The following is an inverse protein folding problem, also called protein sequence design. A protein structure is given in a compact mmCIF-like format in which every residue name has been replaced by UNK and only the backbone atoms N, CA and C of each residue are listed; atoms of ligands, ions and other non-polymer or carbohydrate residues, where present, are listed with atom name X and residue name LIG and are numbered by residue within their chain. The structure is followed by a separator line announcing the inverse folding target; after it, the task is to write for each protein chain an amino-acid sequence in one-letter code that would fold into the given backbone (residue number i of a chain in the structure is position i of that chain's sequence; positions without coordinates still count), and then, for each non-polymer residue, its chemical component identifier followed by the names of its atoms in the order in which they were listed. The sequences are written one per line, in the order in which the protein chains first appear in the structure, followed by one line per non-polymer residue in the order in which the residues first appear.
data_IF_543271086206
#
_entry.id   IF_543271086206
#
_cell.length_a   1.000
_cell.length_b   1.000
_cell.length_c   1.000
_cell.angle_alpha   90.00
_cell.angle_beta   90.00
_cell.angle_gamma   90.00
#
_symmetry.space_group_name_H-M   'P 1'
#
loop_
_entity.id
_entity.type
_entity.pdbx_description
1 polymer ?
#
# COMPACT_ATOMS: atom_id res chain seq x y z
N UNK A 1 15.16 -4.16 13.55
CA UNK A 1 13.88 -4.47 14.20
C UNK A 1 12.73 -3.93 14.20
N UNK A 2 13.28 -2.79 15.16
CA UNK A 2 11.73 -1.71 15.46
C UNK A 2 11.11 -1.08 14.40
N UNK A 3 12.60 -0.52 13.71
CA UNK A 3 11.98 0.25 12.11
C UNK A 3 10.87 -0.11 11.28
N UNK A 4 11.21 -1.28 11.24
CA UNK A 4 10.44 -2.26 10.49
C UNK A 4 8.70 -2.44 11.41
N UNK A 5 8.81 -2.78 12.42
CA UNK A 5 7.65 -3.06 13.66
C UNK A 5 6.83 -1.72 13.28
N UNK A 6 7.55 -0.76 13.41
CA UNK A 6 6.55 0.78 13.40
C UNK A 6 6.02 0.73 12.32
N UNK A 7 6.61 0.79 10.53
CA UNK A 7 5.91 0.52 9.67
C UNK A 7 4.85 0.04 9.43
N UNK A 8 5.27 -1.83 9.58
CA UNK A 8 4.41 -2.44 9.68
C UNK A 8 2.96 -1.70 10.27
N UNK A 9 3.00 -1.16 11.71
CA UNK A 9 1.94 -0.88 12.38
C UNK A 9 1.00 0.38 11.65
N UNK A 10 1.86 1.38 10.95
CA UNK A 10 1.71 2.63 10.73
C UNK A 10 0.66 2.01 9.38
N UNK A 11 1.13 1.41 8.88
CA UNK A 11 0.31 0.87 7.04
C UNK A 11 -0.70 0.05 7.70
N UNK A 12 -1.07 -0.90 9.09
CA UNK A 12 -2.19 -1.55 8.91
C UNK A 12 -2.99 -0.61 9.64
N UNK A 13 -2.56 0.22 10.69
CA UNK A 13 -3.71 1.06 10.87
C UNK A 13 -3.70 1.88 10.03
N UNK A 14 -3.19 2.59 9.50
CA UNK A 14 -3.44 3.96 8.63
C UNK A 14 -4.26 3.56 7.43
N UNK A 15 -4.02 2.09 7.11
CA UNK A 15 -5.18 1.30 5.85
C UNK A 15 -6.62 1.18 6.70
N UNK A 16 -6.28 0.83 7.70
CA UNK A 16 -7.56 0.21 8.69
C UNK A 16 -8.50 1.29 8.67
N UNK A 17 -7.71 2.61 9.16
CA UNK A 17 -8.40 3.89 9.31
C UNK A 17 -9.26 4.09 7.73
N UNK A 18 -8.21 4.44 7.21
CA UNK A 18 -8.71 4.61 5.25
C UNK A 18 -10.38 3.67 4.91
N UNK A 19 -10.43 2.93 5.18
CA UNK A 19 -11.43 2.04 4.76
C UNK A 19 -12.32 1.95 5.67
N UNK A 20 -11.99 1.78 7.04
CA UNK A 20 -13.08 2.31 8.01
C UNK A 20 -14.19 3.65 7.39
N UNK A 21 -13.55 4.59 7.10
CA UNK A 21 -13.94 5.81 6.31
C UNK A 21 -14.67 5.68 5.21
N UNK A 22 -14.23 4.98 4.33
CA UNK A 22 -14.71 4.56 3.47
C UNK A 22 -15.89 3.59 3.01
N UNK A 23 -15.91 2.61 3.61
CA UNK A 23 -17.20 1.46 4.25
C UNK A 23 -17.65 1.21 5.28
N UNK A 24 -17.13 1.98 6.34
CA UNK A 24 -17.57 1.67 7.54
C UNK A 24 -16.77 0.68 8.12
N UNK A 25 -16.49 -0.50 7.47
CA UNK A 25 -15.85 -1.93 8.44
C UNK A 25 -14.67 -1.92 7.81
N UNK A 26 -13.71 -3.07 8.28
CA UNK A 26 -12.57 -3.34 7.79
C UNK A 26 -12.59 -4.83 7.80
N UNK A 27 -11.60 -5.81 7.41
CA UNK A 27 -11.11 -6.96 7.83
C UNK A 27 -10.27 -7.67 8.36
N UNK A 28 -9.42 -8.30 9.43
CA UNK A 28 -8.30 -8.07 9.80
C UNK A 28 -7.03 -8.85 8.79
N UNK A 29 -7.73 -9.13 7.38
CA UNK A 29 -6.57 -10.07 6.80
C UNK A 29 -6.81 -8.22 6.14
N UNK A 30 -7.28 -7.14 5.95
CA UNK A 30 -7.06 -5.77 5.49
C UNK A 30 -6.16 -5.46 6.10
N UNK A 31 -6.11 -5.24 6.90
CA UNK A 31 -5.37 -4.59 8.24
C UNK A 31 -3.92 -5.00 7.88
N UNK A 32 -3.61 -6.84 7.61
CA UNK A 32 -2.38 -6.95 7.41
C UNK A 32 -2.01 -6.58 6.32
N UNK A 33 -2.25 -6.58 5.20
CA UNK A 33 -2.39 -6.25 3.78
C UNK A 33 -1.76 -4.87 3.61
N UNK A 34 -2.28 -4.09 4.23
CA UNK A 34 -2.03 -2.75 4.96
C UNK A 34 -0.03 -2.17 5.23
N UNK A 35 -0.21 -3.44 6.38
CA UNK A 35 0.80 -3.51 6.73
C UNK A 35 2.08 -3.68 6.31
N UNK A 36 1.84 -4.73 5.43
CA UNK A 36 2.92 -5.79 4.78
C UNK A 36 3.25 -4.95 3.52
N UNK A 37 1.77 -4.08 2.96
CA UNK A 37 2.44 -3.18 1.87
C UNK A 37 2.80 -2.06 2.11
N UNK A 38 2.94 -1.54 2.87
CA UNK A 38 4.03 -0.45 3.41
C UNK A 38 5.39 -0.81 3.87
N UNK A 39 5.62 -1.58 4.11
CA UNK A 39 7.28 -2.50 4.03
C UNK A 39 7.72 -3.01 3.00
N UNK A 40 7.03 -3.13 1.84
CA UNK A 40 7.01 -3.23 0.33
C UNK A 40 7.31 -2.00 -0.01
N UNK A 41 6.15 -1.06 -0.12
CA UNK A 41 6.97 0.12 -0.89
C UNK A 41 8.03 0.99 0.06
N UNK A 42 8.03 0.57 1.58
CA UNK A 42 9.67 1.03 1.87
C UNK A 42 10.86 0.19 1.12
N UNK A 43 10.87 -1.09 1.08
CA UNK A 43 11.74 -1.34 0.37
C UNK A 43 11.93 -1.46 -0.93
N UNK A 44 10.82 -0.99 -1.93
CA UNK A 44 10.95 -0.28 -3.62
C UNK A 44 11.71 1.11 -3.16
N UNK A 45 11.38 2.20 -2.16
CA UNK A 45 12.08 3.20 -2.17
C UNK A 45 13.89 2.87 -1.98
N UNK A 46 13.93 1.84 -1.15
CA UNK A 46 15.06 1.64 -0.76
C UNK A 46 16.02 0.78 -2.78
N UNK A 47 15.45 0.33 -3.26
CA UNK A 47 16.08 -0.65 -4.37
C UNK A 47 15.89 0.33 -5.59
N UNK A 48 14.87 1.57 -5.49
CA UNK A 48 14.83 2.47 -6.47
C UNK A 48 16.05 3.65 -6.49
N UNK A 49 16.63 3.91 -7.78
CA UNK A 49 17.64 5.09 -7.42
C UNK A 49 17.12 5.89 -7.58
N UNK A 50 17.96 7.51 -6.55
CA UNK A 50 17.12 8.58 -6.03
C UNK A 50 17.02 9.07 -7.36
N UNK A 51 17.59 8.84 -8.89
CA UNK A 51 17.16 9.88 -10.04
C UNK A 51 15.83 9.54 -10.64
N UNK A 52 15.37 8.21 -10.22
CA UNK A 52 14.03 7.79 -10.55
C UNK A 52 12.60 8.96 -10.13
N UNK A 53 12.00 9.45 -10.98
CA UNK A 53 11.19 10.51 -10.63
C UNK A 53 9.89 10.06 -9.95
N UNK A 54 9.76 10.97 -9.07
CA UNK A 54 8.49 10.41 -7.74
C UNK A 54 7.18 9.91 -8.87
N UNK A 55 6.91 10.70 -9.35
CA UNK A 55 5.73 9.47 -10.47
C UNK A 55 6.03 8.61 -11.11
N UNK A 56 7.11 7.73 -11.11
CA UNK A 56 7.57 6.44 -11.50
C UNK A 56 7.52 5.47 -10.18
N UNK A 57 8.03 6.24 -9.23
CA UNK A 57 8.21 5.66 -8.09
C UNK A 57 6.68 5.24 -7.59
N UNK A 58 5.54 6.49 -7.72
CA UNK A 58 3.95 6.06 -7.57
C UNK A 58 3.87 5.26 -8.28
N UNK A 59 3.90 5.23 -9.48
CA UNK A 59 3.17 4.14 -10.28
C UNK A 59 3.74 2.40 -10.12
N UNK A 60 5.19 2.34 -9.94
CA UNK A 60 5.56 1.06 -9.34
C UNK A 60 5.24 0.69 -7.84
N UNK A 61 4.44 1.65 -7.18
CA UNK A 61 3.84 1.30 -5.64
C UNK A 61 2.68 0.98 -5.80
N UNK A 62 1.99 1.72 -6.70
CA UNK A 62 0.65 1.29 -6.74
C UNK A 62 0.38 -0.15 -8.04
N UNK A 63 1.50 0.01 -8.29
CA UNK A 63 1.95 -1.65 -8.99
C UNK A 63 1.75 -2.74 -7.64
N UNK A 64 2.68 -2.81 -7.34
CA UNK A 64 2.56 -3.47 -6.36
C UNK A 64 1.60 -3.75 -5.62
N UNK A 65 0.63 -2.42 -4.76
CA UNK A 65 -0.07 -2.48 -4.07
C UNK A 65 -1.57 -3.19 -5.14
N UNK A 66 -1.63 -2.81 -6.04
CA UNK A 66 -2.66 -3.82 -7.29
C UNK A 66 -2.29 -5.31 -7.42
N UNK A 67 -0.60 -5.53 -6.89
CA UNK A 67 -0.39 -6.46 -7.57
C UNK A 67 -1.03 -7.49 -6.11
N UNK A 68 -0.81 -7.00 -5.19
CA UNK A 68 -0.84 -7.26 -3.33
C UNK A 68 -2.77 -7.71 -3.09
N UNK A 69 -3.42 -6.74 -3.93
CA UNK A 69 -4.94 -7.12 -3.93
C UNK A 69 -5.24 -8.01 -4.62
N UNK A 70 -4.87 -8.02 -5.95
CA UNK A 70 -5.21 -9.21 -6.48
C UNK A 70 -4.84 -10.98 -5.75
N UNK A 71 -3.40 -10.74 -5.62
CA UNK A 71 -3.23 -12.31 -4.93
C UNK A 71 -3.97 -12.52 -3.46
N UNK A 72 -4.16 -10.92 -2.44
CA UNK A 72 -5.40 -11.63 -1.78
C UNK A 72 -6.62 -11.64 -1.99
N UNK A 73 -7.10 -11.11 -3.15
CA UNK A 73 -8.03 -11.42 -3.39
C UNK A 73 -8.62 -12.52 -4.19
N UNK A 74 -7.53 -13.48 -4.58
CA UNK A 74 -7.72 -15.04 -5.35
C UNK A 74 -7.26 -15.92 -3.93
N UNK A 75 -6.41 -15.41 -3.01
CA UNK A 75 -6.96 -16.43 -1.87
C UNK A 75 -7.86 -16.21 -0.87
N UNK A 76 -8.28 -14.96 -0.30
CA UNK A 76 -9.49 -14.56 0.22
C UNK A 76 -10.88 -14.84 0.08
N UNK A 77 -10.72 -14.82 -1.51
CA UNK A 77 -12.49 -14.40 -1.83
C UNK A 77 -12.30 -16.04 -2.77
N UNK A 78 -11.06 -16.69 -3.71
CA UNK A 78 -11.64 -17.30 -4.26
C UNK A 78 -11.14 -18.95 -3.71
N UNK A 79 -10.06 -18.99 -2.60
CA UNK A 79 -10.16 -19.92 -1.73
C UNK A 79 -10.42 -20.12 -0.94
N UNK A 80 -10.48 -18.95 0.13
CA UNK A 80 -11.25 -19.03 1.67
C UNK A 80 -12.98 -18.44 1.22
N UNK A 81 -13.46 -18.18 0.67
CA UNK A 81 -14.70 -17.39 0.53
C UNK A 81 -15.04 -16.02 1.44
N UNK A 82 -14.17 -15.20 1.76
CA UNK A 82 -14.25 -14.20 2.77
C UNK A 82 -15.35 -13.11 2.12
N UNK A 83 -15.16 -12.74 0.62
CA UNK A 83 -16.07 -11.32 0.05
C UNK A 83 -15.25 -10.29 0.17
N UNK A 84 -13.40 -10.34 0.64
CA UNK A 84 -13.39 -8.92 0.88
C UNK A 84 -12.96 -8.26 -0.65
N UNK A 85 -13.19 -7.37 -0.62
CA UNK A 85 -12.37 -5.88 -1.55
C UNK A 85 -13.90 -6.16 -3.22
N UNK A 86 -15.03 -6.33 -2.71
CA UNK A 86 -15.85 -7.03 -4.39
C UNK A 86 -15.70 -5.56 -5.24
N UNK A 87 -14.88 -5.51 -6.29
CA UNK A 87 -15.23 -4.93 -7.49
C UNK A 87 -15.71 -5.18 -8.53
N UNK A 88 -16.40 -6.34 -8.51
CA UNK A 88 -17.21 -6.70 -9.32
C UNK A 88 -17.98 -6.22 -10.60
N UNK A 89 -18.90 -4.88 -10.06
CA UNK A 89 -19.42 -4.10 -10.29
C UNK A 89 -18.67 -2.75 -11.14
N UNK A 90 -17.27 -2.82 -10.90
CA UNK A 90 -16.48 -1.66 -11.46
C UNK A 90 -16.31 -1.42 -12.66
N UNK A 91 -15.85 -0.74 -13.76
CA UNK A 91 -15.70 -0.89 -14.93
C UNK A 91 -14.11 -1.35 -15.02
N UNK A 92 -13.82 -2.03 -16.02
CA UNK A 92 -12.28 -2.44 -15.97
C UNK A 92 -11.65 -3.47 -14.91
N UNK A 93 -12.86 -3.89 -14.20
CA UNK A 93 -12.28 -4.60 -13.16
C UNK A 93 -11.94 -5.96 -14.03
N UNK A 94 -10.86 -7.01 -12.84
CA UNK A 94 -10.24 -8.11 -13.08
C UNK A 94 -10.63 -9.05 -12.03
N UNK A 95 -12.03 -10.04 -12.70
CA UNK A 95 -11.99 -10.98 -11.77
C UNK A 95 -13.23 -10.09 -10.29
N UNK A 96 -13.20 -9.23 -10.26
CA UNK A 96 -14.23 -8.33 -9.15
C UNK A 96 -12.66 -8.50 -7.89
N UNK A 97 -11.58 -8.67 -8.37
CA UNK A 97 -10.54 -7.88 -6.88
C UNK A 97 -9.51 -7.30 -7.29
N UNK A 98 -9.56 -6.32 -8.79
CA UNK A 98 -8.40 -5.40 -8.76
C UNK A 98 -9.86 -4.55 -9.88
N UNK A 99 -9.60 -3.03 -9.56
CA UNK A 99 -9.99 -2.57 -11.00
C UNK A 99 -9.08 -0.67 -11.19
N UNK A 100 -8.97 -0.54 -12.35
CA UNK A 100 -8.29 0.73 -12.51
C UNK A 100 -7.99 2.19 -11.90
N UNK A 101 -9.75 2.12 -11.13
CA UNK A 101 -10.34 3.05 -10.32
C UNK A 101 -9.30 3.26 -9.04
N UNK A 102 -9.48 2.07 -8.54
CA UNK A 102 -8.41 1.52 -6.94
C UNK A 102 -6.85 1.64 -7.26
N UNK A 103 -6.77 1.19 -8.90
CA UNK A 103 -5.27 1.45 -8.77
C UNK A 103 -4.75 3.09 -8.89
N UNK A 104 -5.65 3.78 -9.17
CA UNK A 104 -5.07 5.39 -9.48
C UNK A 104 -5.47 5.87 -8.05
N UNK A 105 -6.38 5.23 -7.51
CA UNK A 105 -6.02 5.65 -5.62
C UNK A 105 -4.74 5.17 -4.80
N UNK A 106 -3.97 4.34 -5.22
CA UNK A 106 -3.45 3.77 -5.13
C UNK A 106 -2.17 4.51 -5.29
N UNK A 107 -2.22 4.68 -7.03
CA UNK A 107 -0.88 5.80 -7.24
C UNK A 107 -1.07 6.96 -6.51
N UNK A 108 -2.22 7.78 -6.00
CA UNK A 108 -2.25 9.24 -5.76
C UNK A 108 -1.74 9.12 -4.22
N UNK A 109 -2.35 7.83 -3.69
CA UNK A 109 -1.57 7.56 -2.25
C UNK A 109 -0.03 6.89 -1.67
N UNK A 110 0.45 6.46 -2.92
CA UNK A 110 1.68 6.69 -2.77
C UNK A 110 2.66 8.08 -3.09
N UNK A 111 1.96 8.87 -3.06
CA UNK A 111 2.79 10.17 -3.34
C UNK A 111 3.19 10.89 -1.84
N UNK A 112 2.34 10.91 -1.13
CA UNK A 112 2.67 11.45 0.49
C UNK A 112 3.72 10.49 1.07
N UNK A 113 3.17 9.06 0.66
CA UNK A 113 3.71 8.18 1.20
C UNK A 113 5.42 8.08 1.05
N UNK A 114 5.78 8.18 -0.17
CA UNK A 114 6.89 8.37 -0.92
C UNK A 114 7.80 9.86 -0.39
N UNK A 115 6.74 11.03 -0.54
CA UNK A 115 7.72 11.88 0.23
C UNK A 115 8.11 11.89 2.02
N UNK A 116 7.16 11.80 2.81
CA UNK A 116 7.36 11.20 3.97
C UNK A 116 8.64 10.06 4.10
N UNK A 117 8.84 9.27 3.34
CA UNK A 117 9.87 8.47 3.49
C UNK A 117 11.28 9.53 2.48
N UNK A 118 10.82 9.98 2.32
CA UNK A 118 12.42 10.78 1.49
C UNK A 118 12.32 12.30 2.69
N UNK A 119 11.52 12.59 3.43
CA UNK A 119 11.63 13.31 4.31
C UNK A 119 12.10 12.94 5.89
N UNK A 120 11.41 11.75 6.01
CA UNK A 120 12.26 10.79 7.55
C UNK A 120 13.82 10.62 6.99
N UNK A 121 14.12 10.07 5.52
CA UNK A 121 15.59 9.87 5.49
C UNK A 121 16.36 11.43 5.68
N UNK A 122 15.84 12.29 5.15
CA UNK A 122 16.40 13.63 4.93
C UNK A 122 16.55 14.06 7.10
N UNK A 123 15.49 14.29 7.53
CA UNK A 123 16.02 14.22 8.90
C UNK A 123 16.82 13.16 10.26
N UNK A 124 16.67 12.08 9.42
CA UNK A 124 17.58 11.01 10.07
C UNK A 124 18.87 11.38 9.71
N UNK A 125 19.26 12.36 8.45
CA UNK A 125 20.42 12.44 8.18
C UNK A 125 21.26 13.23 8.64
N UNK A 126 20.41 14.64 8.95
CA UNK A 126 20.37 15.94 9.57
C UNK A 126 20.85 15.55 10.86
N UNK A 127 20.26 14.53 11.87
CA UNK A 127 20.42 14.70 13.60
C UNK A 127 21.38 13.52 13.98
N UNK A 128 21.93 12.41 12.60
CA UNK A 128 23.26 11.66 13.16
C UNK A 128 24.53 12.84 13.26
N UNK A 129 24.76 12.82 14.31
CA UNK A 129 26.02 13.60 14.98
C UNK A 129 27.32 12.61 14.06
N UNK A 130 28.08 13.71 13.26
CA UNK A 130 29.23 13.19 13.01
C UNK A 130 30.32 12.17 13.49
#
# INVERSE_FOLDING_TARGET
MLRNTTLFFVGAFGYGQIELLYRGYTHWTMLLSGGVILLVLRELDRALPRRVPLLARCAAGAGCITGMELAMGLVCNRLLGMGIWDYSDRWGNLWGQICPRFSLYWFLLCIPVFVCFACADRLHAALRPA
#
